data_IF_240501896025
#
_entry.id   IF_240501896025
#
_cell.length_a   1.000
_cell.length_b   1.000
_cell.length_c   1.000
_cell.angle_alpha   90.00
_cell.angle_beta   90.00
_cell.angle_gamma   90.00
#
_symmetry.space_group_name_H-M   'P 1'
#
loop_
_entity.id
_entity.type
_entity.pdbx_description
1 polymer ?
#
# COMPACT_ATOMS: atom_id res chain seq x y z
N UNK A 1 -15.75 2.43 -10.18
CA UNK A 1 -15.15 2.42 -9.24
C UNK A 1 -14.10 3.78 -8.72
N UNK A 2 -14.28 4.97 -8.75
CA UNK A 2 -12.87 5.17 -8.31
C UNK A 2 -11.94 4.55 -7.19
N UNK A 3 -10.49 4.68 -7.69
CA UNK A 3 -10.13 4.16 -6.69
C UNK A 3 -9.35 4.93 -5.86
N UNK A 4 -8.93 5.31 -4.17
CA UNK A 4 -8.37 6.22 -3.65
C UNK A 4 -7.11 5.63 -3.70
N UNK A 5 -6.50 7.16 -3.27
CA UNK A 5 -4.58 6.61 -2.92
C UNK A 5 -5.16 7.37 -1.59
N UNK A 6 -4.71 7.03 -0.66
CA UNK A 6 -3.90 7.38 0.97
C UNK A 6 -2.89 8.05 0.70
N UNK A 7 -2.51 9.40 0.90
CA UNK A 7 -1.39 9.79 1.53
C UNK A 7 -1.40 10.65 2.21
N UNK A 8 0.08 11.51 2.86
CA UNK A 8 -0.19 12.48 3.71
C UNK A 8 -0.23 13.48 2.99
N UNK A 9 0.35 14.57 3.86
CA UNK A 9 0.29 16.41 3.05
C UNK A 9 1.20 16.74 2.18
N UNK A 10 2.01 16.16 2.61
CA UNK A 10 3.26 16.41 2.02
C UNK A 10 3.65 15.63 0.88
N UNK A 11 2.89 14.44 0.76
CA UNK A 11 2.76 13.98 -0.65
C UNK A 11 1.99 14.63 -1.58
N UNK A 12 0.91 15.82 -0.83
CA UNK A 12 -0.46 17.20 -1.77
C UNK A 12 0.44 18.61 -1.73
N UNK A 13 1.53 18.67 -1.50
CA UNK A 13 2.00 19.76 -0.90
C UNK A 13 2.70 20.32 -2.66
N UNK A 14 2.43 21.39 -2.92
CA UNK A 14 3.48 22.09 -4.00
C UNK A 14 4.63 22.28 -3.53
N UNK A 15 5.87 22.20 -4.55
CA UNK A 15 6.89 22.27 -5.01
C UNK A 15 7.64 23.70 -4.89
N UNK A 16 6.32 24.74 -4.74
CA UNK A 16 6.95 26.43 -4.41
C UNK A 16 7.58 26.40 -2.92
N UNK A 17 8.38 27.17 -2.63
CA UNK A 17 8.76 28.05 -1.69
C UNK A 17 7.88 28.48 -0.69
N UNK A 18 6.52 28.64 -1.07
CA UNK A 18 5.59 28.94 -0.43
C UNK A 18 4.49 27.96 0.20
N UNK A 19 4.90 26.10 0.01
CA UNK A 19 4.41 25.32 0.67
C UNK A 19 2.34 25.19 0.21
N UNK A 20 1.84 25.33 -0.72
CA UNK A 20 1.03 25.71 -1.32
C UNK A 20 0.37 24.38 -1.12
N UNK A 21 -1.00 24.26 -1.64
CA UNK A 21 -1.60 22.80 -1.54
C UNK A 21 -1.99 22.88 -3.30
N UNK A 22 -0.93 21.70 -3.59
CA UNK A 22 -1.31 21.21 -5.34
C UNK A 22 -2.61 21.09 -5.56
N UNK A 23 -2.70 21.74 -7.08
CA UNK A 23 -4.12 21.35 -7.55
C UNK A 23 -4.38 20.33 -7.80
N UNK A 24 -5.65 19.64 -7.73
CA UNK A 24 -5.65 18.34 -8.55
C UNK A 24 -4.82 18.12 -10.27
N UNK A 25 -4.69 19.07 -11.26
CA UNK A 25 -4.74 18.93 -12.63
C UNK A 25 -3.39 18.40 -12.48
N UNK A 26 -2.17 19.58 -11.04
CA UNK A 26 -0.63 18.94 -11.24
C UNK A 26 -0.52 17.95 -10.97
N UNK A 27 -1.41 16.98 -10.25
CA UNK A 27 -1.13 15.42 -9.65
C UNK A 27 -0.85 14.59 -10.67
N UNK A 28 0.02 13.49 -10.56
CA UNK A 28 -0.78 11.96 -11.50
C UNK A 28 -0.61 10.95 -10.25
N UNK A 29 -1.01 9.77 -10.59
CA UNK A 29 -0.57 8.93 -9.74
C UNK A 29 -0.44 7.71 -10.78
N UNK A 30 0.85 7.35 -10.64
CA UNK A 30 1.62 6.47 -11.24
C UNK A 30 1.47 4.93 -11.14
N UNK A 31 0.97 3.48 -11.26
CA UNK A 31 0.79 2.77 -11.08
C UNK A 31 1.34 1.19 -11.57
N UNK A 32 1.24 0.16 -10.71
CA UNK A 32 1.84 -1.46 -11.05
C UNK A 32 3.07 -0.86 -12.02
N UNK A 33 4.17 -0.17 -11.65
CA UNK A 33 5.07 -0.64 -11.74
C UNK A 33 6.62 -0.80 -10.74
N UNK A 34 7.65 -1.31 -11.15
CA UNK A 34 8.58 -1.02 -10.09
C UNK A 34 9.85 0.13 -10.27
N UNK A 35 9.55 0.09 -11.92
CA UNK A 35 10.84 1.46 -12.14
C UNK A 35 10.05 2.67 -12.87
N UNK A 36 10.55 3.51 -12.39
CA UNK A 36 10.01 5.14 -12.84
C UNK A 36 10.68 5.49 -14.23
N UNK A 37 11.37 4.69 -14.92
CA UNK A 37 11.93 4.50 -16.41
C UNK A 37 11.28 3.68 -17.56
N UNK A 38 9.96 3.20 -16.54
CA UNK A 38 9.62 1.74 -17.59
C UNK A 38 8.50 2.81 -19.03
N UNK A 39 8.95 2.00 -19.66
CA UNK A 39 8.57 2.92 -20.96
C UNK A 39 6.88 2.55 -20.82
N UNK A 40 6.08 1.87 -20.19
CA UNK A 40 4.36 1.74 -20.19
C UNK A 40 3.93 2.06 -18.73
N UNK A 41 4.22 3.10 -18.33
CA UNK A 41 3.14 3.86 -17.31
C UNK A 41 1.95 3.56 -17.67
N UNK A 42 1.56 3.27 -16.27
CA UNK A 42 0.00 3.67 -16.05
C UNK A 42 0.07 5.09 -15.13
N UNK A 43 -0.30 5.39 -15.96
CA UNK A 43 -0.86 7.26 -15.36
C UNK A 43 -1.98 8.14 -15.12
N UNK A 44 -2.95 7.86 -14.04
CA UNK A 44 -3.75 8.35 -13.61
C UNK A 44 -4.28 9.76 -13.14
N UNK A 45 -5.26 10.59 -13.35
CA UNK A 45 -5.07 11.89 -13.10
C UNK A 45 -5.98 12.43 -12.20
N UNK A 46 -5.87 13.41 -10.98
CA UNK A 46 -6.48 13.53 -9.78
C UNK A 46 -7.42 14.02 -9.84
N UNK A 47 -8.88 14.48 -9.62
CA UNK A 47 -10.28 15.19 -10.08
C UNK A 47 -9.90 16.03 -8.47
N UNK A 48 -9.94 15.24 -7.01
CA UNK A 48 -9.92 16.10 -6.06
C UNK A 48 -9.20 15.17 -4.99
N UNK A 49 -8.88 16.36 -4.08
CA UNK A 49 -7.69 15.99 -2.92
C UNK A 49 -8.37 16.37 -1.61
N UNK A 50 -8.19 15.70 -1.14
CA UNK A 50 -9.20 15.71 0.23
C UNK A 50 -8.58 15.75 1.33
N UNK A 51 -8.30 16.82 2.00
CA UNK A 51 -7.23 17.25 3.47
C UNK A 51 -8.42 16.25 4.40
N UNK A 52 -7.93 16.05 5.69
CA UNK A 52 -8.23 15.63 6.86
C UNK A 52 -8.62 17.18 7.61
N UNK A 53 -10.07 17.71 8.14
CA UNK A 53 -9.89 19.11 8.23
C UNK A 53 -9.34 19.42 9.38
N UNK A 54 -9.27 18.80 10.50
CA UNK A 54 -8.50 18.82 11.79
C UNK A 54 -7.06 18.15 11.41
N UNK A 55 -6.18 18.23 10.73
CA UNK A 55 -5.12 18.45 10.18
C UNK A 55 -4.29 19.48 11.30
N UNK A 56 -3.24 19.36 12.02
CA UNK A 56 -2.57 20.12 12.77
C UNK A 56 -0.94 19.97 12.49
N UNK A 57 -0.60 21.29 11.80
CA UNK A 57 0.35 21.40 11.02
C UNK A 57 1.69 21.43 12.34
N UNK A 58 1.37 21.41 13.69
CA UNK A 58 2.29 21.97 14.66
C UNK A 58 3.11 20.58 15.44
N UNK A 59 1.60 19.31 15.35
CA UNK A 59 2.26 18.27 15.86
C UNK A 59 2.00 17.01 15.04
N UNK A 60 1.72 17.58 13.45
CA UNK A 60 1.21 16.77 12.45
C UNK A 60 0.09 15.44 12.78
N UNK A 61 -0.78 15.78 13.83
CA UNK A 61 -2.02 15.36 13.62
C UNK A 61 -2.98 15.42 12.64
N UNK A 62 -3.24 14.09 12.60
CA UNK A 62 -4.32 13.86 11.16
C UNK A 62 -3.73 13.94 10.12
N UNK A 63 -2.49 13.71 9.94
CA UNK A 63 -1.67 14.38 8.59
C UNK A 63 -1.97 12.96 7.70
N UNK A 64 -2.85 12.83 7.16
CA UNK A 64 -3.83 12.11 5.99
C UNK A 64 -4.78 13.41 5.35
N UNK A 65 -4.64 12.37 3.44
CA UNK A 65 -5.71 12.98 2.69
C UNK A 65 -6.01 11.87 1.70
N UNK A 66 -7.07 11.99 0.90
CA UNK A 66 -7.49 10.94 -0.02
C UNK A 66 -7.77 11.62 -1.50
N UNK A 67 -7.27 11.18 -2.41
CA UNK A 67 -7.00 11.75 -3.87
C UNK A 67 -8.15 10.96 -4.36
N UNK A 68 -8.91 11.58 -5.06
CA UNK A 68 -9.63 10.70 -6.14
C UNK A 68 -9.60 11.17 -7.85
N UNK A 69 -9.48 9.59 -8.26
CA UNK A 69 -8.95 9.67 -9.33
C UNK A 69 -9.90 9.83 -10.53
N UNK A 70 -9.64 10.46 -12.03
CA UNK A 70 -10.30 10.21 -12.95
C UNK A 70 -11.00 9.45 -13.23
N UNK A 71 -10.37 8.07 -13.63
CA UNK A 71 -10.50 7.10 -13.79
C UNK A 71 -10.40 5.78 -12.99
N UNK A 72 -11.34 4.98 -12.67
CA UNK A 72 -11.04 3.74 -12.29
C UNK A 72 -9.64 2.96 -12.84
N UNK A 73 -8.84 2.64 -11.57
CA UNK A 73 -7.85 1.37 -11.44
C UNK A 73 -8.61 -0.06 -12.10
N UNK A 74 -8.22 -0.70 -13.22
CA UNK A 74 -8.03 -1.92 -13.56
C UNK A 74 -7.36 -2.80 -12.76
N UNK A 75 -7.74 -3.90 -11.73
CA UNK A 75 -6.94 -4.49 -10.81
C UNK A 75 -5.80 -5.61 -11.31
N UNK A 76 -4.68 -6.31 -11.52
CA UNK A 76 -4.14 -7.39 -12.35
C UNK A 76 -3.28 -7.58 -11.16
N UNK A 77 -2.45 -8.86 -11.77
CA UNK A 77 -1.42 -9.07 -11.13
C UNK A 77 0.01 -8.30 -10.01
N UNK A 78 0.05 -6.98 -11.28
CA UNK A 78 0.62 -5.79 -10.92
C UNK A 78 -0.07 -4.38 -10.24
N UNK A 79 -1.28 -4.55 -9.60
CA UNK A 79 -2.05 -3.65 -9.11
C UNK A 79 -2.97 -4.51 -8.28
N UNK A 80 -2.47 -4.60 -7.54
CA UNK A 80 -3.60 -4.90 -5.76
C UNK A 80 -3.84 -4.07 -5.19
N UNK A 81 -5.23 -3.77 -4.22
CA UNK A 81 -5.06 -2.80 -3.26
C UNK A 81 -4.42 -3.48 -1.50
N UNK A 82 -4.08 -2.77 -0.76
CA UNK A 82 -3.89 -2.96 0.42
C UNK A 82 -5.53 -2.79 1.38
N UNK A 83 -5.38 -4.20 2.25
CA UNK A 83 -6.37 -4.03 3.00
C UNK A 83 -6.57 -2.58 4.15
N UNK A 84 -7.64 -2.18 4.31
CA UNK A 84 -7.45 -1.09 5.74
C UNK A 84 -7.96 -2.06 6.76
N UNK A 85 -7.25 -1.46 7.86
CA UNK A 85 -6.89 -2.38 9.27
C UNK A 85 -8.27 -2.02 10.08
N UNK A 86 -8.81 -3.61 10.21
CA UNK A 86 -10.26 -3.71 11.52
C UNK A 86 -9.31 -3.56 12.56
N UNK A 87 -8.77 -2.36 13.46
CA UNK A 87 -8.60 -2.15 15.08
C UNK A 87 -8.09 -3.65 15.67
N UNK A 88 -7.03 -4.36 15.21
CA UNK A 88 -6.62 -5.20 15.24
C UNK A 88 -5.57 -4.92 16.48
N UNK A 89 -5.27 -4.03 17.07
CA UNK A 89 -4.14 -3.35 18.01
C UNK A 89 -2.49 -3.40 17.39
N UNK A 90 -2.08 -2.45 18.08
CA UNK A 90 -0.33 -2.65 17.44
C UNK A 90 -0.03 -4.15 16.83
N UNK A 91 0.02 -4.70 18.45
CA UNK A 91 0.76 -6.29 18.43
C UNK A 91 0.59 -7.20 17.63
N UNK A 92 -0.68 -7.00 16.79
CA UNK A 92 -1.00 -7.93 15.80
C UNK A 92 -0.63 -7.79 14.15
N UNK A 93 0.24 -6.83 14.22
CA UNK A 93 1.22 -6.42 12.93
C UNK A 93 2.06 -7.30 12.91
N UNK A 94 2.66 -8.21 11.77
CA UNK A 94 3.83 -8.62 11.92
C UNK A 94 4.37 -8.58 10.33
N UNK A 95 5.64 -8.60 10.10
CA UNK A 95 6.10 -8.61 8.74
C UNK A 95 5.49 -7.21 8.03
N UNK A 96 6.22 -6.04 8.43
CA UNK A 96 5.82 -4.75 8.21
C UNK A 96 7.08 -4.45 7.09
N UNK A 97 6.51 -3.64 6.00
CA UNK A 97 7.45 -3.04 5.05
C UNK A 97 7.05 -1.96 5.00
N UNK A 98 7.74 -0.69 4.24
CA UNK A 98 7.70 0.15 3.41
C UNK A 98 8.54 0.31 2.34
N UNK A 99 7.82 0.35 1.29
CA UNK A 99 8.89 0.33 -0.20
C UNK A 99 8.18 1.61 -0.72
N UNK A 100 9.20 2.44 -1.78
CA UNK A 100 9.21 3.76 -2.60
C UNK A 100 10.67 3.65 -3.02
N UNK A 101 10.20 4.71 -3.94
CA UNK A 101 11.68 5.15 -4.43
C UNK A 101 12.37 6.53 -3.99
N UNK A 102 12.82 6.39 -2.70
CA UNK A 102 13.07 7.79 -1.84
C UNK A 102 14.47 7.57 -1.84
N UNK A 103 15.55 8.56 -1.47
CA UNK A 103 16.77 8.71 -1.40
C UNK A 103 17.03 7.27 -0.49
N UNK A 104 17.82 6.65 -1.12
CA UNK A 104 18.89 5.74 0.27
C UNK A 104 19.58 6.12 1.33
N UNK A 105 20.06 7.57 1.32
CA UNK A 105 21.15 8.12 2.15
C UNK A 105 20.78 10.10 2.44
N UNK A 106 20.93 10.10 3.88
CA UNK A 106 20.61 11.51 3.86
C UNK A 106 21.35 12.33 3.45
N UNK A 107 20.89 13.51 2.78
CA UNK A 107 21.28 14.58 1.94
C UNK A 107 20.23 15.29 0.93
N UNK A 108 20.27 16.58 1.03
CA UNK A 108 19.41 17.55 0.17
C UNK A 108 19.94 17.14 -1.04
N UNK A 109 21.20 16.62 -1.67
CA UNK A 109 21.25 16.42 -3.17
C UNK A 109 22.00 15.11 -3.53
N UNK A 110 21.09 14.18 -2.45
CA UNK A 110 21.20 12.35 -2.75
C UNK A 110 20.00 11.94 -4.05
N UNK A 111 20.79 11.46 -5.21
CA UNK A 111 19.16 11.06 -6.14
C UNK A 111 18.51 10.38 -5.57
N UNK A 112 17.06 10.58 -6.35
CA UNK A 112 16.09 9.36 -6.17
C UNK A 112 16.38 8.05 -6.91
N UNK A 113 15.87 7.15 -6.27
CA UNK A 113 16.09 5.71 -6.85
C UNK A 113 15.01 5.61 -7.74
N UNK A 114 15.63 4.93 -9.38
CA UNK A 114 14.91 4.82 -10.14
C UNK A 114 13.66 3.60 -10.20
N UNK A 115 14.35 2.35 -9.21
CA UNK A 115 13.94 1.48 -9.20
C UNK A 115 13.40 0.61 -7.87
N UNK A 116 12.39 0.12 -7.58
CA UNK A 116 11.34 0.46 -6.28
C UNK A 116 12.15 -0.32 -5.35
N UNK A 117 12.71 0.42 -4.08
CA UNK A 117 13.16 -0.42 -2.61
C UNK A 117 11.98 -0.97 -1.81
N UNK A 118 12.51 -1.26 -0.97
CA UNK A 118 11.61 -2.12 0.39
C UNK A 118 12.43 -2.12 1.71
N UNK A 119 12.25 -2.15 2.42
CA UNK A 119 12.61 -2.02 3.89
C UNK A 119 12.01 -2.84 5.28
N UNK A 120 12.43 -3.71 5.74
CA UNK A 120 11.57 -3.94 7.02
C UNK A 120 11.42 -3.33 7.95
N UNK A 121 10.14 -3.29 8.56
CA UNK A 121 10.04 -2.39 9.91
C UNK A 121 9.37 -3.13 11.08
N UNK A 122 9.61 -2.71 11.94
CA UNK A 122 9.11 -2.89 13.45
C UNK A 122 8.38 -2.11 13.77
N UNK A 123 6.58 -2.55 14.18
CA UNK A 123 5.75 -1.25 14.67
C UNK A 123 6.66 -1.34 16.63
N UNK A 124 7.14 -0.18 16.93
CA UNK A 124 7.13 0.03 18.20
C UNK A 124 6.14 0.30 19.20
N UNK A 125 6.24 0.07 20.32
CA UNK A 125 5.19 0.22 21.83
C UNK A 125 4.97 1.25 21.52
N UNK A 126 3.96 1.63 22.31
CA UNK A 126 3.80 3.14 22.33
C UNK A 126 4.11 4.19 23.11
N UNK A 127 5.26 3.38 24.52
CA UNK A 127 5.55 3.94 25.68
C UNK A 127 6.56 4.14 24.73
N UNK A 128 7.64 2.87 24.05
CA UNK A 128 8.98 3.32 23.79
C UNK A 128 8.81 4.78 22.51
N UNK A 129 7.65 4.79 22.11
CA UNK A 129 7.44 5.80 20.55
C UNK A 129 7.19 7.18 21.01
N UNK A 130 5.98 7.34 21.92
CA UNK A 130 5.98 8.24 23.26
C UNK A 130 7.53 9.04 23.94
N UNK A 131 8.40 8.10 24.31
CA UNK A 131 9.43 8.70 25.00
C UNK A 131 10.47 9.02 23.88
N UNK A 132 10.49 8.79 22.76
CA UNK A 132 11.18 9.38 21.40
C UNK A 132 10.54 10.57 21.05
N UNK A 133 9.21 10.56 20.90
CA UNK A 133 8.03 11.67 20.19
C UNK A 133 7.23 12.32 21.08
N UNK A 134 7.81 13.16 22.17
CA UNK A 134 7.04 13.33 23.02
C UNK A 134 6.01 14.36 22.44
N UNK A 135 5.80 14.83 21.69
CA UNK A 135 4.14 15.38 20.35
C UNK A 135 3.37 14.21 19.80
N UNK A 136 3.67 12.78 20.00
CA UNK A 136 2.91 11.82 19.80
C UNK A 136 1.63 11.92 19.97
N UNK A 137 0.71 11.98 19.10
CA UNK A 137 -0.67 12.10 19.42
C UNK A 137 -1.05 10.34 19.45
N UNK A 138 -2.26 9.91 19.91
CA UNK A 138 -3.05 8.56 19.22
C UNK A 138 -3.27 8.20 18.03
N UNK A 139 -3.53 9.11 17.17
CA UNK A 139 -3.75 8.78 15.43
C UNK A 139 -2.59 8.61 14.75
N UNK A 140 -1.07 8.55 15.68
CA UNK A 140 -0.12 7.80 15.03
C UNK A 140 0.66 6.68 15.97
N UNK A 141 1.71 6.09 14.90
CA UNK A 141 2.23 4.81 15.51
C UNK A 141 3.71 5.16 15.23
N UNK A 142 4.95 4.79 15.91
CA UNK A 142 6.25 4.41 15.36
C UNK A 142 6.10 3.13 14.81
N UNK A 143 7.23 3.21 13.29
CA UNK A 143 7.72 1.96 13.29
C UNK A 143 9.42 2.29 12.82
N UNK A 144 10.40 1.61 12.57
CA UNK A 144 11.57 1.40 12.43
C UNK A 144 12.39 -0.02 12.92
N UNK A 145 13.77 -0.48 11.88
CA UNK A 145 14.20 -1.05 12.18
C UNK A 145 15.16 -1.48 13.27
N UNK A 146 15.25 -2.58 13.88
CA UNK A 146 15.90 -2.36 15.05
C UNK A 146 16.96 -2.50 14.90
N UNK A 147 18.19 -2.27 15.42
CA UNK A 147 19.85 -2.63 15.23
C UNK A 147 20.78 -2.77 13.68
N UNK A 148 19.94 -2.06 12.88
CA UNK A 148 20.57 -1.60 11.19
C UNK A 148 19.86 -0.21 11.11
N UNK A 149 20.47 0.32 9.85
CA UNK A 149 20.42 1.68 9.00
C UNK A 149 19.02 2.04 8.59
N UNK A 150 18.12 1.30 8.63
CA UNK A 150 16.62 1.36 7.29
C UNK A 150 15.82 2.13 7.96
N UNK A 151 15.35 3.64 7.78
CA UNK A 151 14.46 4.27 7.90
C UNK A 151 13.62 4.86 7.12
N UNK A 152 12.55 5.00 6.27
CA UNK A 152 12.07 5.82 5.23
C UNK A 152 12.34 6.72 4.84
N UNK A 153 12.79 7.22 3.98
CA UNK A 153 13.64 9.03 3.62
C UNK A 153 12.67 9.42 2.68
N UNK A 154 13.73 10.41 2.28
CA UNK A 154 12.67 11.33 1.71
C UNK A 154 12.21 11.11 0.13
N UNK A 155 11.21 11.55 -0.19
CA UNK A 155 10.66 11.25 -1.48
C UNK A 155 9.33 9.51 -0.77
N UNK A 156 9.58 8.76 0.10
CA UNK A 156 8.46 8.06 0.50
C UNK A 156 7.44 8.32 1.34
N UNK A 157 7.50 9.87 1.43
CA UNK A 157 6.70 10.73 2.21
C UNK A 157 5.16 10.06 1.69
N UNK A 158 3.80 9.89 2.46
CA UNK A 158 2.86 9.50 1.97
C UNK A 158 2.69 7.98 1.82
N UNK A 159 3.96 7.38 1.27
CA UNK A 159 3.84 6.15 1.15
C UNK A 159 3.20 5.14 2.66
N UNK A 160 3.09 3.78 1.89
CA UNK A 160 1.73 2.73 3.00
C UNK A 160 3.10 2.24 3.86
N UNK A 161 2.86 2.41 4.72
CA UNK A 161 3.25 0.97 5.91
C UNK A 161 2.14 -0.42 6.05
N UNK A 162 2.99 -1.35 5.06
CA UNK A 162 2.45 -2.34 4.57
C UNK A 162 2.08 -3.34 5.91
N UNK A 163 1.41 -4.21 6.53
CA UNK A 163 1.39 -5.36 7.34
C UNK A 163 0.77 -6.91 7.06
N UNK A 164 1.00 -7.50 7.98
CA UNK A 164 0.04 -9.00 7.80
C UNK A 164 -0.16 -8.98 9.04
N UNK A 165 -1.02 -9.69 9.52
CA UNK A 165 -1.12 -10.62 10.73
C UNK A 165 -1.19 -12.06 11.37
N UNK A 166 -1.40 -12.86 9.85
CA UNK A 166 -0.66 -13.64 9.85
C UNK A 166 -0.57 -14.81 8.65
N UNK A 167 0.42 -15.27 8.05
CA UNK A 167 0.60 -16.31 7.04
C UNK A 167 0.67 -15.09 5.79
N UNK A 168 0.93 -14.24 5.47
CA UNK A 168 1.01 -13.42 4.39
C UNK A 168 0.36 -13.25 3.11
N UNK A 169 -0.89 -13.94 3.79
CA UNK A 169 -2.41 -13.91 2.91
C UNK A 169 -2.99 -12.81 2.54
N UNK A 170 -2.87 -11.54 3.07
CA UNK A 170 -3.64 -10.12 2.93
C UNK A 170 -2.11 -9.35 3.43
N UNK A 171 -2.33 -8.10 3.08
CA UNK A 171 -1.76 -6.89 3.10
C UNK A 171 -2.17 -5.91 4.00
N UNK A 172 -1.91 -5.19 4.76
CA UNK A 172 -2.97 -4.50 5.38
C UNK A 172 -1.81 -2.88 5.16
N UNK A 173 -2.63 -1.89 4.73
CA UNK A 173 -2.24 -0.53 5.04
C UNK A 173 -2.55 -0.41 6.43
N UNK A 174 -1.59 -0.14 7.61
CA UNK A 174 -1.47 0.11 8.60
C UNK A 174 -1.19 1.28 9.08
N UNK A 175 -0.54 2.24 8.41
CA UNK A 175 0.22 3.49 8.30
C UNK A 175 0.14 4.00 7.28
N UNK A 176 0.43 5.32 7.39
CA UNK A 176 1.10 5.93 6.32
C UNK A 176 2.46 7.26 6.47
N UNK A 177 3.36 6.94 6.36
CA UNK A 177 4.69 7.72 6.37
C UNK A 177 4.45 8.65 6.17
N UNK A 178 4.67 10.05 7.42
CA UNK A 178 4.33 11.25 7.92
C UNK A 178 5.49 11.63 8.11
N UNK A 179 6.44 11.87 9.28
CA UNK A 179 7.29 12.66 9.68
C UNK A 179 8.60 11.38 10.42
N UNK A 180 9.94 12.30 10.63
CA UNK A 180 10.31 11.59 11.45
C UNK A 180 11.61 12.57 11.59
N UNK A 181 12.36 12.30 12.66
CA UNK A 181 14.19 13.33 13.15
C UNK A 181 14.62 13.29 11.60
N UNK A 182 15.21 12.12 11.08
CA UNK A 182 16.13 12.12 9.77
C UNK A 182 16.27 10.61 9.48
N UNK A 183 15.89 11.08 8.22
CA UNK A 183 16.78 9.61 7.31
C UNK A 183 17.63 8.90 7.75
N UNK A 184 17.78 7.46 7.88
CA UNK A 184 18.84 6.66 7.40
C UNK A 184 19.32 6.85 8.94
N UNK A 185 19.29 7.59 10.23
CA UNK A 185 20.17 7.41 11.15
C UNK A 185 19.61 5.99 12.30
N UNK A 186 20.68 5.29 12.27
CA UNK A 186 20.75 4.19 13.38
C UNK A 186 19.61 4.18 14.26
N UNK A 187 18.59 3.36 14.98
CA UNK A 187 17.69 3.67 15.88
C UNK A 187 17.02 4.78 15.76
N UNK A 188 16.85 5.43 15.04
CA UNK A 188 15.69 6.48 14.59
C UNK A 188 14.43 5.97 13.89
N UNK A 189 13.38 5.54 14.85
CA UNK A 189 12.10 5.31 13.91
C UNK A 189 11.36 6.44 12.89
N UNK A 190 10.49 6.68 12.07
CA UNK A 190 9.66 6.88 11.46
C UNK A 190 8.31 7.03 12.50
N UNK A 191 7.72 7.91 12.58
CA UNK A 191 6.47 8.51 12.58
C UNK A 191 5.18 8.02 11.52
N UNK A 192 4.45 7.75 11.95
CA UNK A 192 3.01 7.53 10.88
C UNK A 192 2.06 7.82 11.05
N UNK A 193 0.73 8.40 10.50
CA UNK A 193 -0.92 8.31 10.44
C UNK A 193 -1.01 6.99 11.41
N UNK A 194 -1.50 6.48 12.11
CA UNK A 194 -2.48 5.14 12.43
C UNK A 194 -4.17 4.70 11.63
N UNK A 195 -3.45 4.45 10.68
CA UNK A 195 -4.80 4.09 9.93
C UNK A 195 -6.12 3.59 10.34
N UNK A 196 -5.83 3.19 11.53
CA UNK A 196 -6.61 1.71 12.54
C UNK A 196 -8.07 2.88 12.58
N UNK A 197 -7.39 4.24 13.27
CA UNK A 197 -8.62 5.55 13.44
C UNK A 197 -9.24 6.33 12.80
N UNK A 198 -8.87 6.12 11.18
CA UNK A 198 -9.39 6.90 10.22
C UNK A 198 -10.43 6.50 9.45
N UNK A 199 -11.18 5.13 10.14
CA UNK A 199 -11.74 4.09 9.16
C UNK A 199 -13.30 4.96 8.58
N UNK A 200 -13.86 4.97 10.06
CA UNK A 200 -15.28 6.23 9.87
C UNK A 200 -14.87 7.63 8.95
N UNK A 201 -13.45 8.34 8.94
CA UNK A 201 -13.51 9.29 8.13
C UNK A 201 -13.54 9.09 6.58
N UNK A 202 -12.76 7.76 6.26
CA UNK A 202 -12.71 8.17 4.77
C UNK A 202 -13.81 7.32 4.27
N UNK A 203 -14.98 6.23 5.35
CA UNK A 203 -16.10 6.12 4.80
C UNK A 203 -17.27 7.33 4.20
N UNK A 204 -17.05 8.44 5.99
CA UNK A 204 -17.83 9.52 5.63
C UNK A 204 -17.42 10.25 4.28
N UNK A 205 -16.09 10.52 4.23
CA UNK A 205 -15.27 11.72 3.09
C UNK A 205 -16.15 10.99 1.81
N UNK A 206 -15.89 9.42 1.44
CA UNK A 206 -15.92 8.93 0.33
C UNK A 206 -17.43 8.92 0.14
N UNK A 207 -18.42 8.62 0.70
CA UNK A 207 -20.26 8.97 0.92
C UNK A 207 -20.30 10.05 -0.01
N UNK A 208 -19.61 10.74 0.98
CA UNK A 208 -19.86 12.42 0.99
C UNK A 208 -19.82 12.98 -0.68
N UNK A 209 -18.19 12.23 -1.27
CA UNK A 209 -18.31 12.60 -2.70
C UNK A 209 -19.14 11.70 -3.43
N UNK A 210 -19.90 10.79 -3.21
CA UNK A 210 -20.52 9.89 -4.17
C UNK A 210 -19.91 8.67 -4.53
N UNK A 211 -18.96 8.32 -3.73
CA UNK A 211 -18.20 7.31 -4.68
C UNK A 211 -18.12 6.44 -2.93
N UNK A 212 -18.82 5.76 -2.24
CA UNK A 212 -19.09 5.22 -1.29
C UNK A 212 -18.00 3.84 -1.30
N UNK A 213 -17.07 3.91 -0.07
CA UNK A 213 -15.96 2.65 0.31
C UNK A 213 -16.94 1.45 0.88
N UNK A 214 -16.93 0.75 -0.08
CA UNK A 214 -17.37 -0.50 0.55
C UNK A 214 -16.52 -1.79 0.82
N UNK A 215 -16.08 -2.11 1.89
CA UNK A 215 -14.84 -3.32 1.95
C UNK A 215 -15.59 -4.49 1.10
N UNK A 216 -16.56 -4.66 1.42
CA UNK A 216 -17.10 -6.09 1.05
C UNK A 216 -17.45 -6.10 -0.58
N UNK A 217 -18.11 -5.13 -1.75
CA UNK A 217 -17.63 -4.61 -3.09
C UNK A 217 -16.35 -5.40 -3.63
N UNK A 218 -15.36 -4.82 -2.86
CA UNK A 218 -13.93 -5.33 -3.47
C UNK A 218 -13.37 -6.83 -2.98
N UNK A 219 -14.12 -7.42 -2.23
CA UNK A 219 -14.18 -8.98 -2.18
C UNK A 219 -14.84 -9.45 -2.93
N UNK A 220 -16.24 -8.88 -3.58
CA UNK A 220 -17.01 -9.74 -4.26
C UNK A 220 -16.00 -10.01 -5.43
N UNK A 221 -15.68 -8.60 -6.31
CA UNK A 221 -15.28 -8.15 -7.55
C UNK A 221 -13.60 -9.53 -7.86
N UNK A 222 -13.11 -9.64 -6.47
CA UNK A 222 -11.73 -10.53 -6.32
C UNK A 222 -12.60 -11.85 -6.88
N UNK A 223 -13.36 -12.65 -6.15
CA UNK A 223 -13.98 -13.84 -5.70
C UNK A 223 -14.34 -13.93 -7.18
N UNK A 224 -15.43 -13.12 -7.88
CA UNK A 224 -15.80 -13.30 -9.56
C UNK A 224 -15.06 -13.54 -10.70
N UNK A 225 -13.82 -12.86 -10.32
CA UNK A 225 -12.10 -12.85 -11.13
C UNK A 225 -11.83 -14.63 -10.75
N UNK A 226 -11.67 -15.04 -9.55
CA UNK A 226 -11.35 -16.54 -9.70
C UNK A 226 -12.20 -17.26 -10.18
N UNK A 227 -13.18 -17.41 -9.75
CA UNK A 227 -14.10 -18.17 -11.12
C UNK A 227 -14.36 -18.09 -12.42
N UNK A 228 -13.70 -17.07 -12.66
CA UNK A 228 -13.44 -16.94 -14.34
C UNK A 228 -12.53 -17.47 -15.17
N UNK A 229 -11.55 -18.06 -14.31
CA UNK A 229 -10.32 -18.44 -15.11
C UNK A 229 -10.66 -20.07 -14.99
N UNK A 230 -11.17 -20.79 -15.68
CA UNK A 230 -11.70 -22.19 -16.15
C UNK A 230 -10.24 -22.68 -16.74
N UNK A 231 -9.22 -22.63 -15.92
CA UNK A 231 -8.24 -23.88 -16.57
C UNK A 231 -8.11 -24.83 -17.28
N UNK A 232 -8.05 -25.02 -18.49
CA UNK A 232 -8.25 -25.95 -18.64
C UNK A 232 -7.61 -27.24 -18.66
N UNK A 233 -7.74 -27.84 -17.69
CA UNK A 233 -7.10 -29.51 -17.84
C UNK A 233 -6.20 -30.01 -19.03
N UNK A 234 -4.66 -29.69 -18.33
CA UNK A 234 -3.48 -30.29 -19.04
C UNK A 234 -3.34 -31.61 -18.28
N UNK A 235 -3.33 -33.24 -19.25
CA UNK A 235 -3.16 -34.21 -18.48
C UNK A 235 -1.97 -34.72 -18.02
N UNK A 236 -2.00 -35.54 -16.84
CA UNK A 236 -0.34 -35.48 -15.92
C UNK A 236 0.24 -36.67 -16.72
N UNK A 237 1.45 -37.07 -16.49
CA UNK A 237 2.45 -37.61 -17.27
C UNK A 237 2.86 -38.90 -16.63
N UNK A 238 2.56 -39.81 -16.53
CA UNK A 238 3.22 -41.30 -16.18
C UNK A 238 3.25 -42.07 -14.76
N UNK A 239 2.71 -43.03 -14.30
CA UNK A 239 3.50 -44.18 -14.00
C UNK A 239 2.65 -45.72 -14.33
N UNK A 240 3.53 -46.85 -14.25
CA UNK A 240 3.26 -47.73 -14.95
C UNK A 240 2.38 -48.76 -14.58
N UNK A 241 2.07 -49.26 -15.81
CA UNK A 241 1.56 -51.17 -15.59
C UNK A 241 1.63 -51.43 -17.21
N UNK A 242 2.39 -52.54 -16.76
CA UNK A 242 2.45 -53.76 -17.69
C UNK A 242 1.80 -54.11 -18.51
N UNK A 243 2.10 -54.84 -19.42
CA UNK A 243 1.59 -55.26 -21.08
C UNK A 243 1.26 -56.67 -20.19
N UNK A 244 0.04 -57.39 -20.97
CA UNK A 244 -0.57 -58.66 -21.61
C UNK A 244 -1.51 -58.41 -22.60
N UNK A 245 -0.88 -58.98 -23.56
CA UNK A 245 -1.27 -59.72 -25.13
C UNK A 245 -2.68 -60.65 -24.83
N UNK A 246 -3.37 -60.84 -26.31
CA UNK A 246 -3.96 -60.30 -26.82
C UNK A 246 -5.83 -61.21 -27.51
N UNK A 247 -6.11 -60.64 -28.15
CA UNK A 247 -7.20 -61.33 -29.23
C UNK A 247 -8.62 -61.98 -28.44
N UNK A 248 -9.57 -61.05 -29.26
CA UNK A 248 -10.66 -61.60 -29.93
C UNK A 248 -11.25 -60.56 -30.53
N UNK A 249 -11.36 -60.45 -31.57
CA UNK A 249 -12.87 -60.42 -32.68
C UNK A 249 -13.31 -61.60 -32.99
N UNK A 250 -14.61 -61.73 -33.10
CA UNK A 250 -15.06 -61.41 -34.79
C UNK A 250 -16.23 -60.73 -34.74
N UNK A 251 -16.35 -60.22 -35.86
CA UNK A 251 -17.35 -59.64 -36.79
C UNK A 251 -18.89 -60.54 -36.77
N UNK A 252 -19.67 -59.73 -36.52
CA UNK A 252 -20.78 -60.12 -38.10
C UNK A 252 -21.92 -58.72 -37.73
N UNK A 253 -21.76 -59.10 -39.53
CA UNK A 253 -22.65 -58.02 -40.36
C UNK A 253 -24.03 -58.24 -40.33
N UNK A 254 -24.66 -56.80 -39.76
CA UNK A 254 -25.77 -56.34 -40.98
C UNK A 254 -25.74 -54.74 -40.48
#
# INVERSE_FOLDING_TARGET
MGILKLLNLTGVASSNRERSLSRPTELRVVLGTTSLTSPSLEIKGVTTIILHKDFQRVNMDNDIALLMLDNPIIFNERKEPLCLPTQPGLSQWHNCWVAGWGQVKSGLNEPMETELLKAPMTIMSWDRCLKEFPKLTKNMLCAGYENESYDSCQGDSGGPLACTQESGKKWYHVGIISWGRSCGLKNTPGVYTLLENYHSWIKEVTELEGRPFSAEQMVETSKQKAKGSRASEFPKPGSPTLWLLPCLLPYVTF
#
